data_IF_316797737491
#
_entry.id   IF_316797737491
#
_cell.length_a   1.000
_cell.length_b   1.000
_cell.length_c   1.000
_cell.angle_alpha   90.00
_cell.angle_beta   90.00
_cell.angle_gamma   90.00
#
_symmetry.space_group_name_H-M   'P 1'
#
loop_
_entity.id
_entity.type
_entity.pdbx_description
1 polymer ?
#
# COMPACT_ATOMS: atom_id res chain seq x y z
N UNK A 1 -0.35 19.12 -23.41
CA UNK A 1 -0.05 19.22 -22.02
C UNK A 1 0.69 18.20 -21.36
N UNK A 2 1.98 18.43 -21.36
CA UNK A 2 3.03 16.78 -21.02
C UNK A 2 2.92 16.89 -19.25
N UNK A 3 2.55 16.11 -18.79
CA UNK A 3 2.48 14.97 -17.39
C UNK A 3 3.66 14.65 -17.49
N UNK A 4 4.75 15.27 -16.45
CA UNK A 4 5.91 14.44 -15.89
C UNK A 4 5.32 13.31 -15.18
N UNK A 5 5.44 12.12 -15.02
CA UNK A 5 5.73 11.14 -14.53
C UNK A 5 6.37 11.01 -13.38
N UNK A 6 6.56 11.31 -11.91
CA UNK A 6 7.77 11.06 -11.20
C UNK A 6 7.40 9.80 -11.15
N UNK A 7 8.25 8.77 -11.12
CA UNK A 7 8.47 7.29 -10.72
C UNK A 7 8.97 7.58 -9.13
N UNK A 8 7.69 7.03 -8.37
CA UNK A 8 8.29 7.08 -6.92
C UNK A 8 8.97 5.76 -6.53
N UNK A 9 10.02 5.74 -6.07
CA UNK A 9 10.70 4.70 -5.74
C UNK A 9 9.95 3.54 -4.40
N UNK A 10 10.15 2.51 -4.32
CA UNK A 10 10.14 1.25 -3.95
C UNK A 10 9.46 1.39 -2.61
N UNK A 11 9.50 2.26 -1.75
CA UNK A 11 9.04 2.87 0.00
C UNK A 11 7.72 3.14 0.02
N UNK A 12 6.96 3.65 -1.31
CA UNK A 12 5.55 4.42 -0.51
C UNK A 12 4.63 3.94 0.70
N UNK A 13 4.71 3.96 1.30
CA UNK A 13 3.57 3.66 2.58
C UNK A 13 2.54 4.93 2.66
N UNK A 14 1.80 4.99 2.35
CA UNK A 14 0.91 6.09 2.51
C UNK A 14 0.16 5.95 3.59
N UNK A 15 1.08 7.75 4.16
CA UNK A 15 0.32 7.69 5.25
C UNK A 15 -1.10 7.94 5.68
N UNK A 16 -1.60 7.22 6.72
CA UNK A 16 -3.23 7.63 7.23
C UNK A 16 -3.72 8.63 7.10
N UNK A 17 -4.62 8.83 6.52
CA UNK A 17 -5.54 9.62 6.21
C UNK A 17 -6.31 10.39 7.98
N UNK A 18 -5.92 11.81 8.07
CA UNK A 18 -5.74 13.10 9.17
C UNK A 18 -7.09 12.91 9.02
N UNK A 19 -8.30 12.40 8.44
CA UNK A 19 -10.03 12.90 8.30
C UNK A 19 -10.29 12.82 9.60
N UNK A 20 -9.56 12.94 10.89
CA UNK A 20 -10.56 12.30 12.30
C UNK A 20 -10.31 12.99 13.62
N UNK A 21 -9.05 13.92 13.51
CA UNK A 21 -8.52 14.60 14.39
C UNK A 21 -8.71 15.77 14.45
N UNK A 22 -10.10 16.16 15.91
CA UNK A 22 -10.29 17.74 15.72
C UNK A 22 -8.95 18.25 16.56
N UNK A 23 -8.58 19.19 15.95
CA UNK A 23 -7.11 19.89 16.46
C UNK A 23 -7.80 20.76 17.70
N UNK A 24 -8.11 20.37 18.65
CA UNK A 24 -7.72 20.98 20.25
C UNK A 24 -6.79 22.41 20.29
N UNK A 25 -6.51 23.54 20.12
CA UNK A 25 -5.36 24.15 20.74
C UNK A 25 -5.06 24.17 21.71
N UNK A 26 -4.27 23.74 21.84
CA UNK A 26 -3.17 23.56 23.55
C UNK A 26 -2.52 25.20 23.42
N UNK A 27 -3.56 26.12 24.28
CA UNK A 27 -2.61 27.03 24.59
C UNK A 27 -1.55 26.99 25.45
N UNK A 28 -0.12 27.96 24.82
CA UNK A 28 0.66 27.20 25.60
C UNK A 28 0.94 28.43 26.81
N UNK A 29 0.93 28.31 27.95
CA UNK A 29 0.92 29.85 28.71
C UNK A 29 2.46 30.11 29.27
N UNK A 30 2.81 31.20 28.13
CA UNK A 30 4.05 31.90 28.52
C UNK A 30 4.18 32.50 30.39
N UNK A 31 5.14 32.26 30.64
CA UNK A 31 5.70 33.07 31.81
C UNK A 31 6.26 34.01 31.41
N UNK A 32 5.95 35.06 32.63
CA UNK A 32 6.26 36.91 31.82
C UNK A 32 8.07 36.51 31.93
N UNK A 33 7.97 37.03 30.16
CA UNK A 33 9.54 37.31 30.03
C UNK A 33 10.23 38.27 30.88
N UNK A 34 11.90 38.51 31.64
CA UNK A 34 11.97 39.40 32.24
C UNK A 34 12.81 39.85 31.13
N UNK A 35 12.72 41.43 31.03
CA UNK A 35 12.88 42.15 30.13
C UNK A 35 14.83 41.78 30.11
N UNK A 36 15.45 40.82 28.85
CA UNK A 36 16.59 41.12 29.30
C UNK A 36 17.45 42.77 29.15
N UNK A 37 18.61 42.74 29.79
CA UNK A 37 19.49 43.98 29.88
C UNK A 37 20.26 43.60 28.44
N UNK A 38 20.42 44.20 27.62
CA UNK A 38 21.51 44.40 26.68
C UNK A 38 22.12 45.34 25.92
N UNK A 39 23.57 45.56 26.01
CA UNK A 39 23.45 46.31 24.61
C UNK A 39 22.85 46.56 23.38
N UNK A 40 22.60 47.89 22.98
CA UNK A 40 22.02 47.96 21.71
C UNK A 40 22.00 47.87 20.08
N UNK A 41 23.91 47.06 20.76
CA UNK A 41 24.46 46.23 19.02
C UNK A 41 24.03 44.64 19.38
N UNK A 42 23.95 44.25 20.84
CA UNK A 42 23.82 42.49 20.77
C UNK A 42 22.49 42.73 20.72
N UNK A 43 20.99 43.48 21.10
CA UNK A 43 19.66 43.60 20.18
C UNK A 43 19.68 44.07 18.58
N UNK A 44 20.59 44.53 18.02
CA UNK A 44 20.64 44.41 16.72
C UNK A 44 20.76 42.91 15.99
N UNK A 45 22.05 42.72 16.76
CA UNK A 45 22.34 41.15 16.12
C UNK A 45 21.78 40.09 16.58
N UNK A 46 21.36 40.21 17.77
CA UNK A 46 19.96 39.41 17.91
C UNK A 46 18.79 39.14 17.19
N UNK A 47 18.44 40.24 16.49
CA UNK A 47 16.86 40.71 15.69
C UNK A 47 17.63 40.21 14.69
N UNK A 48 19.02 40.59 13.81
CA UNK A 48 19.03 39.75 12.48
C UNK A 48 19.46 38.02 12.15
N UNK A 49 19.72 37.81 13.33
CA UNK A 49 20.03 35.94 13.50
C UNK A 49 18.97 35.42 14.37
N UNK A 50 17.37 36.14 14.24
CA UNK A 50 16.31 35.92 14.57
C UNK A 50 16.14 34.64 15.87
N UNK A 51 17.05 35.63 16.86
CA UNK A 51 17.10 34.99 18.37
C UNK A 51 16.50 35.57 19.70
N UNK A 52 15.97 35.38 20.13
CA UNK A 52 15.32 35.76 21.21
C UNK A 52 16.34 36.09 22.70
N UNK A 53 16.34 37.42 22.56
CA UNK A 53 17.16 37.88 23.64
C UNK A 53 17.10 37.18 24.85
N UNK A 54 16.23 37.06 25.29
CA UNK A 54 15.77 36.84 26.74
C UNK A 54 15.69 35.58 27.08
N UNK A 55 15.95 34.55 25.90
CA UNK A 55 16.85 32.79 26.81
C UNK A 55 18.27 33.37 26.43
N UNK A 56 18.82 34.18 26.36
CA UNK A 56 20.33 34.17 26.74
C UNK A 56 20.90 34.94 27.23
N UNK A 57 21.52 34.08 28.26
CA UNK A 57 22.38 34.34 29.97
C UNK A 57 23.28 35.41 29.66
N UNK A 58 23.21 36.91 29.78
CA UNK A 58 24.36 37.68 29.05
C UNK A 58 25.39 37.82 30.69
N UNK A 59 26.51 37.58 30.30
CA UNK A 59 27.78 37.62 31.11
C UNK A 59 28.70 39.20 30.97
N UNK A 60 27.95 40.20 30.26
CA UNK A 60 28.29 41.52 30.69
C UNK A 60 28.01 42.26 32.10
N UNK A 61 28.72 43.48 32.12
CA UNK A 61 28.33 44.27 33.74
C UNK A 61 27.33 44.19 33.51
N UNK A 62 26.88 44.19 34.66
CA UNK A 62 25.38 44.15 35.31
C UNK A 62 24.32 43.06 34.43
N UNK A 63 24.72 41.85 33.99
CA UNK A 63 24.28 41.00 33.56
C UNK A 63 23.57 40.94 32.15
N UNK A 64 24.27 42.25 31.09
CA UNK A 64 23.84 42.83 29.93
C UNK A 64 24.31 41.19 28.84
N UNK A 65 23.60 41.43 27.92
CA UNK A 65 23.91 40.13 26.98
C UNK A 65 24.86 40.82 26.13
N UNK A 66 26.10 40.00 26.09
CA UNK A 66 27.09 40.75 24.62
C UNK A 66 26.70 40.34 23.41
N UNK A 67 27.72 40.59 21.95
CA UNK A 67 27.75 40.18 21.32
C UNK A 67 28.43 38.72 20.90
N UNK A 68 29.23 38.13 21.86
CA UNK A 68 29.61 37.00 21.95
C UNK A 68 28.76 35.78 22.34
N UNK A 69 27.70 36.16 23.60
CA UNK A 69 27.30 35.71 24.07
C UNK A 69 25.91 34.94 23.08
N UNK A 70 25.22 35.71 22.06
CA UNK A 70 24.47 35.57 20.60
C UNK A 70 25.28 34.24 19.92
N UNK A 71 26.56 34.73 20.01
CA UNK A 71 27.55 33.11 18.78
C UNK A 71 27.44 32.16 19.27
N UNK A 72 27.75 32.50 21.11
CA UNK A 72 27.91 30.77 21.81
C UNK A 72 26.60 30.47 21.93
N UNK A 73 25.60 31.20 21.92
CA UNK A 73 24.30 30.20 21.86
C UNK A 73 24.02 29.84 20.51
N UNK A 74 24.43 30.42 19.26
CA UNK A 74 23.97 29.75 17.71
C UNK A 74 25.10 28.54 17.99
N UNK A 75 25.83 28.90 17.94
CA UNK A 75 27.30 27.50 18.37
C UNK A 75 26.71 26.38 19.01
N UNK A 76 25.98 26.44 20.53
CA UNK A 76 24.94 25.65 21.44
C UNK A 76 24.32 25.44 20.42
N UNK A 77 23.10 25.68 20.17
CA UNK A 77 22.07 25.51 19.07
C UNK A 77 22.42 23.96 17.61
N UNK A 78 23.33 24.58 17.20
CA UNK A 78 23.70 23.58 16.13
C UNK A 78 24.30 22.60 16.58
N UNK A 79 24.70 22.01 17.70
CA UNK A 79 25.48 21.11 18.44
C UNK A 79 24.32 20.46 19.17
N UNK A 80 23.09 20.48 18.97
CA UNK A 80 21.98 19.65 19.81
C UNK A 80 21.54 18.24 19.10
N UNK A 81 21.96 17.50 18.83
CA UNK A 81 20.88 16.53 18.07
C UNK A 81 19.67 15.57 19.19
N UNK A 82 18.82 16.90 19.37
CA UNK A 82 17.91 16.44 19.63
C UNK A 82 16.21 16.35 18.69
N UNK A 83 16.58 16.29 17.26
CA UNK A 83 15.76 15.61 16.53
C UNK A 83 15.51 14.49 16.02
N UNK A 84 16.45 13.34 16.58
CA UNK A 84 16.99 12.08 15.86
C UNK A 84 16.45 11.32 16.55
N UNK A 85 15.89 11.50 17.73
CA UNK A 85 15.80 10.44 18.78
C UNK A 85 14.09 10.25 18.56
N UNK A 86 13.00 11.00 18.38
CA UNK A 86 11.77 11.60 17.79
C UNK A 86 11.28 10.55 16.77
N UNK A 87 12.09 10.79 15.91
CA UNK A 87 11.73 9.75 14.98
C UNK A 87 12.19 8.18 14.94
N UNK A 88 12.89 7.96 15.93
CA UNK A 88 13.41 6.41 16.42
C UNK A 88 12.43 5.55 16.89
N UNK A 89 11.32 6.47 17.80
CA UNK A 89 10.48 5.87 19.01
C UNK A 89 8.87 5.53 18.22
N UNK A 90 9.07 6.45 17.31
CA UNK A 90 7.83 6.66 16.56
C UNK A 90 7.50 5.10 15.89
N UNK A 91 8.58 4.59 14.78
CA UNK A 91 8.90 3.45 14.37
C UNK A 91 9.04 1.79 14.82
N UNK A 92 9.44 2.21 16.43
CA UNK A 92 9.54 0.97 17.07
C UNK A 92 8.20 0.52 17.60
N UNK A 93 6.88 1.43 18.09
CA UNK A 93 5.72 1.50 18.32
C UNK A 93 5.20 1.26 17.66
N UNK A 94 5.33 1.66 15.72
CA UNK A 94 4.47 0.36 14.80
C UNK A 94 4.72 -0.42 14.58
N UNK A 95 6.27 -0.41 14.65
CA UNK A 95 6.51 -2.20 14.26
C UNK A 95 5.89 -3.31 14.87
N UNK A 96 5.98 -2.83 16.61
CA UNK A 96 5.39 -4.23 17.46
C UNK A 96 4.18 -4.37 16.82
N UNK A 97 3.25 -3.83 15.76
CA UNK A 97 1.92 -3.88 15.41
C UNK A 97 1.80 -4.48 14.38
N UNK A 98 2.74 -4.96 13.62
CA UNK A 98 2.72 -5.28 12.37
C UNK A 98 4.06 -6.87 12.14
N UNK A 99 3.12 -7.74 11.71
CA UNK A 99 4.15 -9.50 11.63
C UNK A 99 4.37 -9.45 10.33
N UNK A 100 5.38 -9.89 9.83
CA UNK A 100 6.32 -9.87 8.62
C UNK A 100 6.42 -11.26 8.29
N UNK A 101 5.35 -11.92 7.51
CA UNK A 101 5.89 -13.24 7.12
C UNK A 101 6.74 -12.83 5.14
N UNK A 102 7.79 -13.98 5.21
CA UNK A 102 8.19 -14.06 3.67
C UNK A 102 7.01 -14.70 2.60
N UNK A 103 7.11 -14.05 1.50
CA UNK A 103 6.36 -14.72 0.62
C UNK A 103 7.00 -15.69 0.09
N UNK A 104 6.24 -17.10 -0.24
CA UNK A 104 6.91 -18.16 -0.80
C UNK A 104 7.32 -17.40 -2.20
N UNK A 105 8.41 -18.53 -3.15
CA UNK A 105 8.52 -18.42 -4.68
C UNK A 105 6.89 -18.88 -5.47
N UNK A 106 6.27 -19.62 -5.12
CA UNK A 106 4.77 -20.03 -5.42
C UNK A 106 3.89 -18.62 -5.40
N UNK A 107 4.34 -18.19 -3.99
CA UNK A 107 3.27 -17.30 -3.90
C UNK A 107 3.22 -16.20 -4.54
N UNK A 108 4.66 -15.60 -4.75
CA UNK A 108 5.17 -14.41 -5.48
C UNK A 108 4.79 -14.74 -7.25
N UNK A 109 4.95 -15.54 -7.51
CA UNK A 109 4.85 -15.92 -8.52
C UNK A 109 2.78 -15.91 -8.81
N UNK A 110 2.22 -16.50 -8.23
CA UNK A 110 1.10 -16.21 -8.62
C UNK A 110 0.69 -14.74 -8.20
N UNK A 111 1.35 -14.08 -7.34
CA UNK A 111 0.14 -12.81 -6.97
C UNK A 111 0.76 -11.71 -8.28
N UNK A 112 2.57 -11.66 -8.44
CA UNK A 112 2.90 -11.30 -10.08
C UNK A 112 1.51 -11.85 -11.03
N UNK A 113 1.31 -13.13 -11.60
CA UNK A 113 0.28 -13.10 -12.60
C UNK A 113 -1.24 -12.69 -12.25
N UNK A 114 -1.47 -12.76 -11.15
CA UNK A 114 -2.63 -12.16 -10.61
C UNK A 114 -2.89 -10.97 -11.11
N UNK A 115 -1.94 -10.13 -10.52
CA UNK A 115 -2.10 -8.74 -11.12
C UNK A 115 -1.71 -7.81 -12.03
N UNK A 116 -1.04 -8.79 -12.67
CA UNK A 116 -0.76 -8.68 -14.20
C UNK A 116 -2.25 -9.21 -15.21
N UNK A 117 -2.78 -10.59 -14.82
CA UNK A 117 -4.41 -10.75 -15.24
C UNK A 117 -5.73 -9.56 -14.86
N UNK A 118 -5.16 -8.48 -13.83
CA UNK A 118 -6.21 -7.89 -13.58
C UNK A 118 -6.12 -6.46 -13.87
N UNK A 119 -4.50 -6.12 -14.53
CA UNK A 119 -4.77 -4.93 -15.44
C UNK A 119 -4.81 -4.95 -16.94
N UNK A 120 -4.51 -6.15 -17.39
CA UNK A 120 -4.49 -6.85 -19.25
C UNK A 120 -5.43 -6.92 -19.48
N UNK A 121 -6.54 -7.08 -18.91
CA UNK A 121 -8.06 -7.95 -18.70
C UNK A 121 -8.81 -6.82 -18.49
N UNK A 122 -10.29 -7.13 -19.08
CA UNK A 122 -11.21 -5.82 -18.81
C UNK A 122 -12.17 -7.13 -18.28
N UNK A 123 -12.38 -7.32 -16.83
CA UNK A 123 -12.89 -8.13 -16.01
C UNK A 123 -14.76 -7.84 -16.21
N UNK A 124 -15.43 -8.55 -16.38
CA UNK A 124 -17.54 -8.04 -16.61
C UNK A 124 -17.42 -9.67 -15.22
N UNK A 125 -18.09 -9.58 -14.75
CA UNK A 125 -19.24 -10.43 -13.62
C UNK A 125 -20.58 -10.85 -14.43
N UNK A 126 -21.12 -12.20 -14.86
CA UNK A 126 -22.17 -12.38 -14.84
C UNK A 126 -22.55 -13.82 -14.41
N UNK A 127 -23.83 -13.66 -13.18
CA UNK A 127 -24.17 -14.84 -12.90
C UNK A 127 -25.17 -15.16 -13.54
N UNK A 128 -25.57 -16.50 -13.31
CA UNK A 128 -26.63 -17.40 -13.93
C UNK A 128 -27.46 -18.38 -13.41
N UNK A 129 -28.51 -18.75 -13.20
CA UNK A 129 -28.87 -19.69 -12.26
C UNK A 129 -29.27 -21.19 -13.61
N UNK A 130 -28.88 -22.22 -13.58
CA UNK A 130 -29.10 -23.28 -13.71
C UNK A 130 -30.22 -24.44 -13.31
N UNK A 131 -31.25 -24.76 -14.04
CA UNK A 131 -31.78 -26.09 -13.61
C UNK A 131 -31.03 -27.10 -14.16
N UNK A 132 -30.72 -28.06 -13.17
CA UNK A 132 -29.76 -29.20 -12.83
C UNK A 132 -30.82 -30.92 -12.56
N UNK A 133 -32.46 -30.47 -12.30
CA UNK A 133 -33.11 -31.48 -12.05
C UNK A 133 -32.92 -32.94 -12.58
N UNK A 134 -32.52 -32.78 -14.08
CA UNK A 134 -32.29 -33.65 -14.90
C UNK A 134 -31.39 -34.64 -14.87
N UNK A 135 -30.11 -33.46 -14.71
CA UNK A 135 -28.63 -34.15 -14.76
C UNK A 135 -28.58 -34.45 -13.33
N UNK A 136 -29.41 -34.74 -12.34
CA UNK A 136 -29.42 -35.04 -10.82
C UNK A 136 -29.96 -36.63 -11.08
N UNK A 137 -30.95 -36.37 -11.69
CA UNK A 137 -31.84 -37.71 -11.90
C UNK A 137 -30.80 -39.07 -12.92
N UNK A 138 -30.58 -38.48 -13.69
CA UNK A 138 -29.23 -39.15 -14.60
C UNK A 138 -28.37 -39.80 -13.97
N UNK A 139 -27.31 -38.88 -13.26
CA UNK A 139 -26.54 -39.21 -12.19
C UNK A 139 -26.95 -40.41 -11.32
N UNK A 140 -27.94 -40.23 -10.44
CA UNK A 140 -28.53 -41.02 -9.21
C UNK A 140 -29.09 -42.49 -9.94
N UNK A 141 -29.62 -42.17 -11.30
CA UNK A 141 -30.11 -43.60 -11.99
C UNK A 141 -29.11 -44.10 -12.12
N UNK A 142 -27.74 -43.45 -12.86
CA UNK A 142 -26.04 -44.55 -13.44
C UNK A 142 -25.15 -44.46 -12.28
N UNK A 143 -25.17 -43.76 -10.88
CA UNK A 143 -24.32 -43.98 -9.97
C UNK A 143 -23.74 -45.39 -9.64
N UNK A 144 -24.55 -46.40 -9.20
CA UNK A 144 -25.12 -47.50 -8.94
C UNK A 144 -23.92 -48.13 -9.92
N UNK A 145 -24.30 -48.41 -11.46
CA UNK A 145 -23.32 -48.73 -12.46
C UNK A 145 -22.03 -48.45 -12.65
N UNK A 146 -21.82 -47.24 -12.35
CA UNK A 146 -20.00 -46.70 -11.94
C UNK A 146 -19.52 -47.45 -11.16
N UNK A 147 -20.10 -47.35 -9.48
CA UNK A 147 -19.42 -47.15 -8.36
C UNK A 147 -18.90 -49.01 -9.09
N UNK A 148 -19.92 -49.74 -9.21
CA UNK A 148 -19.41 -51.44 -9.83
C UNK A 148 -17.86 -51.23 -10.42
N UNK A 149 -18.05 -50.39 -11.29
CA UNK A 149 -16.44 -49.98 -11.84
C UNK A 149 -16.00 -49.12 -11.09
N UNK A 150 -15.97 -48.93 -9.90
CA UNK A 150 -14.71 -48.46 -9.56
C UNK A 150 -15.17 -46.84 -9.36
N UNK A 151 -15.63 -46.72 -10.09
CA UNK A 151 -15.71 -44.84 -10.98
C UNK A 151 -16.75 -44.04 -10.23
N UNK A 152 -16.49 -43.05 -9.25
CA UNK A 152 -17.16 -41.82 -8.77
C UNK A 152 -17.98 -41.44 -10.33
N UNK A 153 -18.96 -41.14 -9.77
CA UNK A 153 -20.06 -40.16 -11.15
C UNK A 153 -19.94 -38.62 -10.21
N UNK A 154 -19.45 -37.96 -11.01
CA UNK A 154 -19.54 -36.87 -10.21
C UNK A 154 -19.91 -35.60 -11.04
N UNK A 155 -20.41 -34.58 -10.70
CA UNK A 155 -20.73 -33.59 -11.43
C UNK A 155 -20.15 -33.05 -12.71
N UNK A 156 -18.39 -32.99 -12.39
CA UNK A 156 -17.97 -31.90 -13.07
C UNK A 156 -17.86 -32.84 -14.57
N UNK A 157 -17.72 -34.30 -14.89
CA UNK A 157 -17.51 -34.30 -16.12
C UNK A 157 -18.90 -33.90 -17.22
N UNK A 158 -19.82 -34.11 -16.54
CA UNK A 158 -21.44 -32.84 -17.25
C UNK A 158 -20.88 -32.32 -17.79
N UNK A 159 -20.20 -31.25 -17.09
CA UNK A 159 -19.60 -29.91 -16.75
C UNK A 159 -18.76 -29.35 -17.99
N UNK A 160 -17.85 -30.37 -17.77
CA UNK A 160 -16.76 -30.41 -18.90
C UNK A 160 -17.39 -30.54 -20.29
N UNK A 161 -17.88 -31.83 -19.92
CA UNK A 161 -18.69 -32.18 -21.86
C UNK A 161 -19.53 -31.10 -22.34
N UNK A 162 -20.39 -30.28 -21.48
CA UNK A 162 -21.48 -29.18 -21.63
C UNK A 162 -20.17 -28.10 -22.13
N UNK A 163 -19.37 -27.57 -21.85
CA UNK A 163 -18.41 -26.30 -21.88
C UNK A 163 -17.68 -26.84 -22.83
N UNK A 164 -17.26 -28.06 -23.49
CA UNK A 164 -16.35 -28.38 -24.57
C UNK A 164 -17.49 -28.24 -25.64
N UNK A 165 -18.51 -28.91 -26.03
CA UNK A 165 -19.57 -28.83 -26.63
C UNK A 165 -19.95 -27.04 -26.93
N UNK A 166 -19.89 -26.35 -26.23
CA UNK A 166 -20.71 -24.87 -25.71
C UNK A 166 -19.56 -24.19 -26.72
N UNK A 167 -18.08 -24.34 -26.45
CA UNK A 167 -16.91 -23.76 -27.01
C UNK A 167 -16.78 -23.97 -28.47
N UNK A 168 -17.48 -25.47 -28.84
CA UNK A 168 -17.50 -25.50 -30.48
C UNK A 168 -18.52 -24.37 -31.03
N UNK A 169 -19.79 -24.00 -31.11
CA UNK A 169 -20.18 -23.18 -31.07
C UNK A 169 -19.91 -22.04 -31.25
N UNK A 170 -19.39 -21.84 -29.85
CA UNK A 170 -19.05 -20.31 -29.54
C UNK A 170 -17.55 -20.21 -29.63
N UNK A 171 -16.89 -19.91 -30.85
CA UNK A 171 -15.82 -19.59 -31.07
C UNK A 171 -14.77 -18.71 -30.71
N UNK A 172 -15.57 -17.14 -30.27
CA UNK A 172 -15.06 -16.29 -29.56
C UNK A 172 -14.55 -16.10 -28.39
N UNK A 173 -15.18 -17.33 -27.31
CA UNK A 173 -14.99 -17.67 -26.15
C UNK A 173 -13.88 -18.22 -26.30
N UNK A 174 -13.24 -19.04 -26.94
CA UNK A 174 -12.10 -20.17 -27.13
C UNK A 174 -11.25 -19.36 -27.85
N UNK A 175 -11.18 -18.03 -27.97
CA UNK A 175 -9.97 -17.24 -28.64
C UNK A 175 -8.83 -16.49 -27.72
N UNK A 176 -8.15 -15.98 -28.23
CA UNK A 176 -6.96 -15.45 -27.70
C UNK A 176 -6.48 -13.59 -28.27
N UNK A 177 -6.27 -12.96 -28.04
CA UNK A 177 -6.21 -11.51 -28.38
C UNK A 177 -4.61 -11.42 -28.26
N UNK A 178 -3.80 -11.20 -29.54
CA UNK A 178 -2.48 -11.14 -30.02
C UNK A 178 -2.49 -9.84 -30.67
N UNK A 179 -2.11 -8.78 -29.48
CA UNK A 179 -2.04 -7.35 -29.77
C UNK A 179 -0.82 -6.79 -30.31
N UNK A 180 0.28 -7.17 -30.09
CA UNK A 180 1.75 -7.57 -31.14
C UNK A 180 1.31 -7.44 -32.58
N UNK A 181 1.13 -8.56 -32.71
CA UNK A 181 0.28 -8.29 -34.50
C UNK A 181 -1.45 -8.38 -34.77
N UNK A 182 -1.51 -7.61 -34.34
CA UNK A 182 -2.85 -7.35 -34.47
C UNK A 182 -3.96 -7.76 -34.65
N UNK A 183 -4.06 -9.25 -34.35
CA UNK A 183 -5.19 -10.30 -34.69
C UNK A 183 -5.25 -10.91 -33.74
N UNK A 184 -6.66 -11.78 -33.57
CA UNK A 184 -7.39 -12.29 -32.90
C UNK A 184 -6.72 -13.77 -33.31
N UNK A 185 -6.36 -14.60 -32.40
CA UNK A 185 -5.96 -15.86 -32.30
C UNK A 185 -7.55 -16.87 -32.41
N UNK A 186 -8.35 -17.85 -33.08
CA UNK A 186 -9.17 -19.13 -32.38
C UNK A 186 -8.60 -20.39 -32.46
N UNK A 187 -8.53 -20.49 -31.47
CA UNK A 187 -7.91 -22.09 -31.48
C UNK A 187 -8.80 -23.01 -31.99
N UNK A 188 -8.45 -23.98 -32.53
CA UNK A 188 -8.97 -25.35 -32.55
C UNK A 188 -9.25 -26.41 -32.49
N UNK A 189 -8.22 -26.44 -30.72
CA UNK A 189 -8.24 -27.47 -29.48
C UNK A 189 -8.46 -26.84 -28.66
N UNK A 190 -9.35 -27.48 -27.32
CA UNK A 190 -9.90 -27.00 -26.42
C UNK A 190 -9.30 -27.94 -25.29
N UNK A 191 -8.38 -26.67 -24.79
CA UNK A 191 -7.83 -26.98 -23.29
C UNK A 191 -8.50 -26.69 -22.28
N UNK A 192 -9.11 -27.63 -21.14
CA UNK A 192 -9.56 -27.10 -20.12
C UNK A 192 -8.70 -27.47 -18.82
N UNK A 193 -8.28 -26.13 -18.17
CA UNK A 193 -7.78 -26.89 -16.48
C UNK A 193 -8.78 -26.61 -15.43
N UNK A 194 -9.03 -27.60 -14.31
CA UNK A 194 -9.38 -27.48 -13.27
C UNK A 194 -8.79 -27.03 -12.13
N UNK A 195 -9.30 -26.05 -11.98
CA UNK A 195 -8.19 -25.62 -10.29
C UNK A 195 -8.81 -26.83 -9.17
N UNK A 196 -8.23 -27.04 -8.47
CA UNK A 196 -8.20 -27.70 -7.37
C UNK A 196 -7.32 -27.23 -6.12
N UNK A 197 -8.06 -26.98 -4.85
CA UNK A 197 -7.32 -26.73 -3.53
C UNK A 197 -6.41 -27.54 -2.80
N UNK A 198 -5.25 -27.63 -3.09
CA UNK A 198 -4.10 -28.69 -2.39
C UNK A 198 -3.41 -28.12 -1.27
#
# INVERSE_FOLDING_TARGET
MVGTLEVASNAAFLPSGDEGFENKPSVVEGKPARKALATPVARAMAKELGVDINQIRGTGPSGRVTTQDIENYIKKQTTTPSAAQSVTQVVETLGAQVEYENLTQIRKTIARNMTQSKHNAAHMSVFDEVEVSELVRIRSKYKSAFAEKGVKLSYLPFILRALAMSLKYHKVLNSQLDLDNNRIIYKKYYNIGIAVDT
#
